data_IF_666363167236
#
_entry.id   IF_666363167236
#
_cell.length_a   1.000
_cell.length_b   1.000
_cell.length_c   1.000
_cell.angle_alpha   90.00
_cell.angle_beta   90.00
_cell.angle_gamma   90.00
#
_symmetry.space_group_name_H-M   'P 1'
#
loop_
_entity.id
_entity.type
_entity.pdbx_description
1 polymer ?
#
# COMPACT_ATOMS: atom_id res chain seq x y z
N UNK A 1 -6.33 21.96 3.30
CA UNK A 1 -6.56 20.70 3.28
C UNK A 1 -6.40 19.96 4.66
N UNK A 2 -7.00 19.56 5.26
CA UNK A 2 -7.29 18.53 6.19
C UNK A 2 -7.04 17.16 5.77
N UNK A 3 -6.08 16.41 6.52
CA UNK A 3 -5.98 15.43 6.02
C UNK A 3 -6.97 14.24 6.99
N UNK A 4 -7.44 13.19 6.20
CA UNK A 4 -8.10 12.21 7.02
C UNK A 4 -7.58 11.36 8.15
N UNK A 5 -8.52 11.21 8.84
CA UNK A 5 -7.61 10.53 10.34
C UNK A 5 -8.74 9.60 10.51
N UNK A 6 -7.94 8.22 10.85
CA UNK A 6 -8.40 6.54 11.24
C UNK A 6 -9.76 7.61 12.08
N UNK A 7 -11.14 7.38 11.68
CA UNK A 7 -12.24 7.61 12.98
C UNK A 7 -12.72 6.58 13.49
N UNK A 8 -12.47 5.52 13.70
CA UNK A 8 -12.88 4.31 14.09
C UNK A 8 -11.64 3.48 14.55
N UNK A 9 -12.13 2.32 15.47
CA UNK A 9 -11.21 1.48 16.40
C UNK A 9 -10.76 0.40 15.46
N UNK A 10 -9.75 -0.36 15.61
CA UNK A 10 -9.30 -1.44 14.61
C UNK A 10 -10.19 -2.42 14.92
N UNK A 11 -11.03 -3.23 15.76
CA UNK A 11 -12.28 -3.64 16.31
C UNK A 11 -13.33 -3.33 14.94
N UNK A 12 -13.65 -2.20 14.97
CA UNK A 12 -14.72 -1.88 14.29
C UNK A 12 -14.25 -2.46 13.08
N UNK A 13 -12.88 -1.32 12.18
CA UNK A 13 -12.27 -1.40 10.92
C UNK A 13 -12.13 -3.37 10.22
N UNK A 14 -12.03 -4.15 11.40
CA UNK A 14 -11.67 -5.53 11.42
C UNK A 14 -13.29 -6.15 11.27
N UNK A 15 -14.16 -5.76 11.68
CA UNK A 15 -15.73 -6.27 11.75
C UNK A 15 -15.99 -5.69 10.14
N UNK A 16 -15.83 -4.95 9.83
CA UNK A 16 -16.01 -4.27 8.49
C UNK A 16 -15.64 -4.77 7.37
N UNK A 17 -14.29 -4.91 7.54
CA UNK A 17 -14.20 -5.80 6.26
C UNK A 17 -13.71 -6.90 6.30
N UNK A 18 -13.92 -7.73 7.05
CA UNK A 18 -14.64 -9.37 7.21
C UNK A 18 -16.25 -9.53 6.74
N UNK A 19 -16.81 -8.17 7.21
CA UNK A 19 -18.56 -7.93 6.73
C UNK A 19 -18.66 -7.60 5.43
N UNK A 20 -17.31 -6.96 4.67
CA UNK A 20 -17.43 -6.79 2.98
C UNK A 20 -17.28 -8.20 2.37
N UNK A 21 -16.26 -8.87 2.85
CA UNK A 21 -15.72 -10.23 2.10
C UNK A 21 -17.12 -11.02 2.12
N UNK A 22 -18.02 -11.10 2.81
CA UNK A 22 -19.25 -12.48 2.86
C UNK A 22 -20.47 -11.78 3.37
N UNK A 23 -21.01 -10.89 2.40
CA UNK A 23 -22.37 -10.75 2.56
C UNK A 23 -23.08 -11.76 2.96
N UNK A 24 -24.35 -11.82 3.76
CA UNK A 24 -25.05 -12.29 3.71
C UNK A 24 -26.33 -12.11 3.36
N UNK A 25 -27.69 -12.95 2.73
CA UNK A 25 -28.35 -12.92 2.07
C UNK A 25 -29.35 -12.14 2.68
N UNK A 26 -29.48 -11.94 4.03
CA UNK A 26 -30.10 -10.98 4.99
C UNK A 26 -29.89 -9.86 5.10
N UNK A 27 -28.89 -9.48 4.88
CA UNK A 27 -27.95 -8.17 5.08
C UNK A 27 -28.41 -6.95 4.28
N UNK A 28 -29.40 -5.71 5.20
CA UNK A 28 -30.08 -4.77 4.83
C UNK A 28 -28.79 -3.93 3.72
N UNK A 29 -29.03 -3.26 2.54
CA UNK A 29 -28.07 -2.60 1.88
C UNK A 29 -27.42 -1.77 2.65
N UNK A 30 -28.28 -1.10 3.77
CA UNK A 30 -27.41 0.21 4.84
C UNK A 30 -26.44 -0.23 5.76
N UNK A 31 -26.41 -1.67 6.10
CA UNK A 31 -25.28 -2.11 6.88
C UNK A 31 -23.91 -2.48 5.99
N UNK A 32 -23.99 -2.53 4.84
CA UNK A 32 -23.31 -2.51 3.55
C UNK A 32 -22.50 -1.40 3.47
N UNK A 33 -23.74 0.32 3.04
CA UNK A 33 -22.68 1.19 3.04
C UNK A 33 -22.33 1.69 4.27
N UNK A 34 -22.37 1.37 5.60
CA UNK A 34 -21.85 1.69 7.15
C UNK A 34 -20.39 0.64 6.77
N UNK A 35 -20.21 0.10 6.23
CA UNK A 35 -19.05 -1.42 6.48
C UNK A 35 -18.28 -0.36 5.64
N UNK A 36 -18.67 -0.38 4.51
CA UNK A 36 -18.15 0.99 3.15
C UNK A 36 -17.62 2.35 3.90
N UNK A 37 -18.45 2.91 4.71
CA UNK A 37 -17.48 3.99 4.37
C UNK A 37 -16.60 4.24 6.23
N UNK A 38 -16.71 2.89 6.68
CA UNK A 38 -16.05 2.22 8.16
C UNK A 38 -13.90 2.01 7.13
N UNK A 39 -14.31 0.88 6.09
CA UNK A 39 -13.65 1.02 5.48
C UNK A 39 -12.70 1.53 4.49
N UNK A 40 -13.75 2.76 3.75
CA UNK A 40 -12.94 4.09 2.80
C UNK A 40 -12.31 5.02 4.01
N UNK A 41 -12.80 5.16 5.15
CA UNK A 41 -12.13 6.28 5.88
C UNK A 41 -11.02 5.43 6.42
N UNK A 42 -10.89 4.05 6.74
CA UNK A 42 -9.29 3.21 7.17
C UNK A 42 -8.65 3.64 6.00
N UNK A 43 -9.10 3.17 5.01
CA UNK A 43 -8.34 3.25 3.37
C UNK A 43 -7.56 4.49 3.16
N UNK A 44 -8.35 5.85 3.26
CA UNK A 44 -8.09 6.96 2.76
C UNK A 44 -7.39 7.81 4.02
N UNK A 45 -7.20 7.15 5.15
CA UNK A 45 -6.16 7.98 6.26
C UNK A 45 -4.75 7.43 6.01
N UNK A 46 -4.71 6.31 5.41
CA UNK A 46 -3.45 5.94 5.05
C UNK A 46 -2.99 7.35 4.05
N UNK A 47 -3.28 7.73 3.64
CA UNK A 47 -3.08 9.15 2.44
C UNK A 47 -1.95 10.24 2.86
N UNK A 48 -2.09 10.27 4.19
CA UNK A 48 -0.69 11.30 4.79
C UNK A 48 0.48 10.23 4.86
N UNK A 49 0.47 9.81 5.79
CA UNK A 49 1.70 8.70 5.76
C UNK A 49 2.31 7.97 4.08
N UNK A 50 1.60 8.07 3.12
CA UNK A 50 1.66 7.65 1.79
C UNK A 50 2.27 9.10 1.26
N UNK A 51 2.15 10.16 1.32
CA UNK A 51 2.52 11.03 0.98
C UNK A 51 4.01 11.67 1.71
N UNK A 52 4.05 11.17 2.76
CA UNK A 52 5.90 11.07 3.37
C UNK A 52 6.38 10.55 2.60
N UNK A 53 6.30 9.43 2.76
CA UNK A 53 6.74 8.06 1.69
C UNK A 53 6.96 8.50 0.05
N UNK A 54 6.24 9.15 -0.45
CA UNK A 54 6.23 10.07 -1.95
C UNK A 54 7.03 11.05 -1.83
N UNK A 55 6.86 11.33 -1.03
CA UNK A 55 8.27 12.82 -0.84
C UNK A 55 9.81 12.32 -0.84
N UNK A 56 9.90 10.99 0.36
CA UNK A 56 11.05 10.92 0.23
C UNK A 56 11.57 9.90 -1.01
N UNK A 57 10.65 9.44 -1.58
CA UNK A 57 10.76 8.39 -3.09
C UNK A 57 11.09 9.47 -4.09
N UNK A 58 11.23 10.25 -4.10
CA UNK A 58 10.74 11.74 -4.91
C UNK A 58 11.93 12.32 -5.33
N UNK A 59 12.36 12.65 -3.80
CA UNK A 59 13.45 13.42 -3.79
C UNK A 59 14.77 12.46 -4.19
N UNK A 60 14.52 10.83 -3.85
CA UNK A 60 15.87 10.39 -3.96
C UNK A 60 15.90 9.93 -5.67
N UNK A 61 14.69 9.77 -6.22
CA UNK A 61 14.76 9.21 -7.68
C UNK A 61 15.01 10.26 -8.39
N UNK A 62 14.60 11.26 -8.18
CA UNK A 62 15.24 12.52 -9.14
C UNK A 62 16.49 13.16 -8.51
N UNK A 63 17.00 12.83 -7.62
CA UNK A 63 18.43 13.02 -7.74
C UNK A 63 18.88 11.58 -8.91
N UNK A 64 18.99 10.79 -8.81
CA UNK A 64 19.12 9.53 -9.85
C UNK A 64 18.84 9.95 -11.44
N UNK A 65 17.71 10.29 -11.63
CA UNK A 65 17.03 10.54 -12.84
C UNK A 65 16.19 11.55 -12.47
N UNK A 66 16.17 12.69 -12.95
CA UNK A 66 15.61 13.77 -13.39
C UNK A 66 14.60 13.62 -13.92
N UNK A 67 14.63 13.24 -14.64
CA UNK A 67 13.17 12.60 -15.80
C UNK A 67 12.03 11.54 -14.75
N UNK A 68 12.28 11.22 -13.65
CA UNK A 68 11.88 10.02 -12.81
C UNK A 68 10.18 10.09 -12.48
N UNK A 69 9.63 9.34 -12.68
CA UNK A 69 8.13 9.69 -12.55
C UNK A 69 7.82 8.24 -11.50
N UNK A 70 7.33 9.70 -10.23
CA UNK A 70 7.09 9.35 -9.21
C UNK A 70 5.69 9.49 -8.72
N UNK A 71 4.59 8.44 -8.67
CA UNK A 71 3.07 8.23 -8.21
C UNK A 71 3.01 7.66 -6.92
N UNK A 72 2.30 7.84 -5.86
CA UNK A 72 1.29 7.23 -5.12
C UNK A 72 0.28 6.45 -4.95
N UNK A 73 -0.44 5.18 -5.02
CA UNK A 73 -1.83 4.74 -4.72
C UNK A 73 -1.66 4.16 -3.48
N UNK A 74 -3.06 4.04 -3.09
CA UNK A 74 -3.82 3.52 -2.17
C UNK A 74 -4.24 2.28 -3.15
N UNK A 75 -4.41 0.90 -2.27
CA UNK A 75 -5.12 -0.31 -2.91
C UNK A 75 -6.45 0.26 -2.89
N UNK A 76 -6.95 -0.66 -4.28
CA UNK A 76 -8.32 -0.74 -4.83
C UNK A 76 -9.18 -1.00 -3.60
N UNK A 77 -10.51 -1.04 -3.48
CA UNK A 77 -11.76 -1.69 -2.58
C UNK A 77 -11.53 -3.23 -3.13
N UNK A 78 -11.83 -3.19 -4.37
CA UNK A 78 -11.51 -4.89 -4.68
C UNK A 78 -10.49 -5.70 -4.43
N UNK A 79 -9.15 -4.95 -4.21
CA UNK A 79 -8.27 -5.92 -4.29
C UNK A 79 -7.89 -5.54 -2.47
N UNK A 80 -8.22 -4.96 -1.78
CA UNK A 80 -8.33 -5.24 -0.72
C UNK A 80 -9.57 -6.72 -0.06
N UNK A 81 -10.67 -6.62 -0.65
CA UNK A 81 -11.62 -7.59 -0.53
C UNK A 81 -11.56 -8.67 -1.06
N UNK A 82 -10.68 -8.69 -2.69
CA UNK A 82 -10.00 -9.76 -2.25
C UNK A 82 -8.88 -10.51 -1.93
N UNK A 83 -7.95 -9.61 -0.94
CA UNK A 83 -7.37 -10.38 -0.31
C UNK A 83 -7.51 -10.53 1.05
N UNK A 84 -8.56 -10.03 1.39
CA UNK A 84 -9.42 -10.23 2.62
C UNK A 84 -10.10 -11.84 2.48
N UNK A 85 -10.61 -11.98 1.83
CA UNK A 85 -11.37 -13.67 0.66
C UNK A 85 -10.38 -14.46 0.58
N UNK A 86 -9.18 -14.24 -0.07
CA UNK A 86 -7.67 -14.62 0.33
C UNK A 86 -6.91 -15.55 1.44
N UNK A 87 -6.97 -14.58 2.33
CA UNK A 87 -6.81 -15.20 3.53
C UNK A 87 -7.58 -14.66 4.66
N UNK A 88 -8.57 -15.47 4.99
CA UNK A 88 -9.75 -15.43 5.73
C UNK A 88 -8.92 -14.87 7.26
N UNK A 89 -8.10 -15.44 8.02
CA UNK A 89 -7.55 -15.06 9.37
C UNK A 89 -6.75 -13.37 9.25
N UNK A 90 -6.66 -12.69 8.19
CA UNK A 90 -6.31 -11.31 7.53
C UNK A 90 -7.14 -10.36 8.52
N UNK A 91 -6.52 -9.81 8.79
CA UNK A 91 -7.38 -8.58 9.59
C UNK A 91 -7.05 -6.97 8.54
N UNK A 92 -8.17 -6.38 8.64
CA UNK A 92 -7.87 -5.41 7.45
C UNK A 92 -7.05 -4.19 8.24
N UNK A 93 -7.31 -4.14 9.59
CA UNK A 93 -6.25 -3.27 10.26
C UNK A 93 -4.93 -3.54 10.49
N UNK A 94 -4.72 -5.06 10.49
CA UNK A 94 -3.13 -4.76 9.95
C UNK A 94 -2.24 -5.52 8.50
N UNK A 95 -3.30 -4.93 7.67
CA UNK A 95 -2.83 -5.16 6.28
C UNK A 95 -1.83 -3.98 5.63
N UNK A 96 -0.74 -4.83 5.85
CA UNK A 96 0.49 -4.04 5.57
C UNK A 96 0.50 -3.22 3.86
N UNK A 97 0.06 -3.74 2.99
CA UNK A 97 -0.19 -2.67 1.65
C UNK A 97 -1.21 -2.48 1.40
N UNK A 98 -2.14 -1.72 2.45
CA UNK A 98 -3.27 -0.39 1.98
C UNK A 98 -2.89 0.70 1.25
N UNK A 99 -1.34 1.01 1.24
CA UNK A 99 -0.79 2.03 0.43
C UNK A 99 0.75 1.80 -0.29
N UNK A 100 0.90 2.23 -1.51
CA UNK A 100 2.38 2.00 -1.74
C UNK A 100 2.80 3.31 -3.03
N UNK A 101 3.81 3.41 -2.81
CA UNK A 101 4.56 4.14 -3.91
C UNK A 101 5.43 3.39 -4.61
N UNK A 102 5.49 4.38 -5.90
CA UNK A 102 5.84 3.55 -7.26
C UNK A 102 7.11 4.67 -7.76
N UNK A 103 8.05 4.29 -8.26
CA UNK A 103 9.09 4.50 -9.21
C UNK A 103 9.30 4.31 -10.75
N UNK A 104 9.38 5.17 -11.88
CA UNK A 104 9.54 4.82 -13.17
C UNK A 104 10.71 5.61 -13.69
N UNK A 105 11.44 4.74 -14.11
CA UNK A 105 13.45 5.17 -13.75
C UNK A 105 13.59 4.38 -15.61
N UNK A 106 14.84 5.25 -16.35
CA UNK A 106 14.79 4.89 -17.68
C UNK A 106 15.56 3.93 -17.78
N UNK A 107 16.34 3.32 -16.52
CA UNK A 107 17.05 2.12 -16.77
C UNK A 107 17.43 0.93 -15.27
N UNK A 108 17.46 -0.04 -15.34
CA UNK A 108 17.61 -1.28 -14.19
C UNK A 108 18.89 -0.52 -13.55
N UNK A 109 19.79 -0.19 -13.97
CA UNK A 109 20.82 0.41 -13.47
C UNK A 109 20.53 1.22 -12.55
N UNK A 110 19.21 2.29 -12.97
CA UNK A 110 18.92 3.41 -11.75
C UNK A 110 18.09 2.85 -10.60
N UNK A 111 17.40 1.99 -11.38
CA UNK A 111 16.32 1.22 -10.07
C UNK A 111 17.54 0.66 -9.08
N UNK A 112 18.15 -0.09 -9.80
CA UNK A 112 19.87 -0.74 -8.34
C UNK A 112 20.05 0.56 -7.53
N UNK A 113 20.81 1.85 -8.33
CA UNK A 113 20.85 2.98 -7.49
C UNK A 113 20.27 3.61 -6.30
N UNK A 114 18.72 3.31 -6.67
CA UNK A 114 17.69 4.30 -5.88
C UNK A 114 17.18 2.80 -4.80
N UNK A 115 17.69 1.49 -4.42
CA UNK A 115 17.45 0.79 -3.91
C UNK A 115 18.83 0.72 -2.95
N UNK A 116 20.00 0.94 -3.14
CA UNK A 116 21.02 1.25 -2.37
C UNK A 116 20.87 2.00 -1.51
N UNK A 117 20.33 3.39 -2.45
CA UNK A 117 20.08 4.70 -1.56
C UNK A 117 19.45 4.92 -0.15
N UNK A 118 17.90 3.84 -0.42
CA UNK A 118 17.16 3.52 0.55
C UNK A 118 17.85 2.41 1.64
N UNK A 119 18.62 1.40 0.77
CA UNK A 119 19.06 1.03 1.95
C UNK A 119 20.41 1.15 2.74
N UNK A 120 20.65 2.25 2.39
CA UNK A 120 21.74 2.81 3.09
C UNK A 120 21.39 4.47 3.70
N UNK A 121 20.06 4.44 3.65
CA UNK A 121 19.80 5.71 4.46
C UNK A 121 19.29 5.25 6.06
N UNK A 122 19.00 6.17 6.72
CA UNK A 122 18.53 6.81 8.06
C UNK A 122 16.92 6.31 8.54
N UNK A 123 16.34 5.78 7.29
CA UNK A 123 14.97 5.33 7.68
C UNK A 123 14.38 4.95 8.60
N UNK A 124 13.92 4.96 9.63
CA UNK A 124 13.42 4.17 10.52
C UNK A 124 13.07 3.76 10.63
N UNK A 125 12.37 2.68 9.54
CA UNK A 125 11.54 2.44 9.22
C UNK A 125 12.28 0.26 8.88
N UNK A 126 11.93 -0.53 9.49
CA UNK A 126 12.65 -1.31 9.10
C UNK A 126 12.11 -2.00 7.98
N UNK A 127 13.31 -2.66 7.49
CA UNK A 127 12.90 -3.72 5.78
C UNK A 127 12.64 -4.63 6.31
N UNK A 128 11.23 -5.04 5.93
CA UNK A 128 11.00 -6.38 6.48
C UNK A 128 11.01 -7.28 5.26
N UNK A 129 11.06 -7.12 3.76
CA UNK A 129 11.20 -7.70 2.76
C UNK A 129 11.63 -7.02 1.28
N UNK A 130 12.21 -7.51 0.42
CA UNK A 130 12.86 -6.81 -0.76
C UNK A 130 12.41 -8.23 -1.58
N UNK A 131 11.72 -7.96 -2.66
CA UNK A 131 11.98 -8.93 -3.80
C UNK A 131 11.73 -8.36 -5.50
N UNK A 132 12.96 -9.02 -5.92
CA UNK A 132 13.89 -8.70 -6.93
C UNK A 132 13.47 -9.44 -8.61
N UNK A 133 12.27 -9.29 -8.96
CA UNK A 133 11.76 -9.58 -10.22
C UNK A 133 11.96 -8.99 -11.08
N UNK A 134 13.23 -8.35 -11.28
CA UNK A 134 14.68 -8.20 -12.43
C UNK A 134 15.21 -8.99 -12.71
N UNK A 135 15.57 -9.87 -11.45
CA UNK A 135 16.31 -11.23 -11.42
C UNK A 135 15.74 -12.10 -11.79
N UNK A 136 14.12 -12.64 -10.98
CA UNK A 136 13.50 -13.38 -11.14
C UNK A 136 11.80 -12.93 -11.87
N UNK A 137 11.67 -13.12 -12.94
CA UNK A 137 10.84 -12.25 -13.60
C UNK A 137 9.16 -13.17 -13.17
N UNK A 138 8.13 -12.35 -13.27
CA UNK A 138 7.08 -13.24 -12.80
C UNK A 138 6.87 -13.81 -13.98
N UNK A 139 5.64 -14.75 -13.99
CA UNK A 139 5.16 -15.39 -15.61
C UNK A 139 4.12 -14.32 -16.20
N UNK A 140 3.52 -13.51 -15.75
CA UNK A 140 2.95 -12.70 -16.24
C UNK A 140 4.04 -11.96 -17.42
N UNK A 141 5.67 -11.69 -17.07
CA UNK A 141 6.60 -10.58 -18.06
C UNK A 141 6.70 -9.64 -16.84
N UNK A 142 5.99 -9.68 -15.53
CA UNK A 142 6.51 -8.48 -14.11
C UNK A 142 7.92 -8.24 -14.01
N UNK A 143 8.13 -6.97 -14.43
CA UNK A 143 9.77 -6.96 -13.85
C UNK A 143 9.56 -5.48 -13.13
N UNK A 144 10.35 -5.46 -11.66
CA UNK A 144 10.58 -5.04 -11.08
C UNK A 144 11.13 -4.88 -9.74
N UNK A 145 11.66 -4.01 -8.57
CA UNK A 145 12.24 -4.81 -7.75
C UNK A 145 10.83 -4.33 -6.37
N UNK A 146 10.33 -4.92 -5.67
CA UNK A 146 8.94 -4.45 -4.46
C UNK A 146 9.84 -4.34 -3.28
N UNK A 147 9.53 -2.89 -2.61
CA UNK A 147 10.87 -3.15 -1.36
C UNK A 147 9.24 -2.86 -0.54
N UNK A 148 9.75 -3.62 0.64
CA UNK A 148 8.11 -3.59 1.92
C UNK A 148 9.03 -3.24 3.14
N UNK A 149 9.00 -2.04 3.60
CA UNK A 149 9.01 -1.12 4.53
C UNK A 149 8.24 -1.87 5.97
N UNK A 150 8.25 -1.84 7.46
CA UNK A 150 7.86 -1.79 8.33
C UNK A 150 6.72 -0.69 8.96
N UNK A 151 6.19 -0.62 9.16
CA UNK A 151 5.67 0.84 10.10
C UNK A 151 4.65 1.47 9.25
N UNK A 152 3.94 0.97 8.06
CA UNK A 152 2.69 1.62 8.29
C UNK A 152 1.23 1.40 8.14
#
# INVERSE_FOLDING_TARGET
MAWIVPKYSNSLIDKAGAFMTKPKSWMEPIDFENALEIVENYRASHSFPLLVFRMGLTHRSKKIDSEAIVAQRLKRLSSVDYKLQRFPTMRLSHMQDIGGCRTVVRSVRMVRRIVTSFKNSDIKHKLLRTVDYIKQPRDSGYRGIQWHPFGL
#
